data_IF_254856419184
#
_entry.id   IF_254856419184
#
_cell.length_a   1.000
_cell.length_b   1.000
_cell.length_c   1.000
_cell.angle_alpha   90.00
_cell.angle_beta   90.00
_cell.angle_gamma   90.00
#
_symmetry.space_group_name_H-M   'P 1'
#
loop_
_entity.id
_entity.type
_entity.pdbx_description
1 polymer ?
#
# COMPACT_ATOMS: atom_id res chain seq x y z
N UNK A 1 22.94 3.65 0.39
CA UNK A 1 23.13 2.43 0.36
C UNK A 1 21.64 2.17 0.53
N UNK A 2 20.63 1.45 0.12
CA UNK A 2 19.09 1.65 0.06
C UNK A 2 18.71 -0.33 0.26
N UNK A 3 18.68 -0.20 1.78
CA UNK A 3 18.19 -1.68 2.19
C UNK A 3 16.69 -2.26 2.18
N UNK A 4 16.52 -3.08 1.01
CA UNK A 4 14.85 -3.80 1.62
C UNK A 4 15.09 -4.86 1.86
N UNK A 5 13.78 -5.70 2.66
CA UNK A 5 13.55 -6.95 3.20
C UNK A 5 14.02 -7.87 2.35
N UNK A 6 15.35 -8.44 2.31
CA UNK A 6 15.62 -9.75 1.68
C UNK A 6 14.74 -10.54 1.11
N UNK A 7 13.67 -11.07 1.44
CA UNK A 7 12.66 -12.07 0.87
C UNK A 7 11.81 -11.30 0.44
N UNK A 8 11.43 -9.74 -0.02
CA UNK A 8 10.79 -9.39 -1.05
C UNK A 8 11.82 -8.50 -2.15
N UNK A 9 12.89 -8.24 -1.84
CA UNK A 9 14.03 -8.14 -2.96
C UNK A 9 14.18 -9.28 -4.07
N UNK A 10 14.85 -10.23 -3.16
CA UNK A 10 15.34 -11.86 -4.04
C UNK A 10 13.81 -11.58 -4.70
N UNK A 11 12.74 -11.77 -4.40
CA UNK A 11 11.64 -12.28 -5.77
C UNK A 11 11.70 -11.13 -6.27
N UNK A 12 11.70 -10.26 -6.93
CA UNK A 12 11.53 -9.23 -7.97
C UNK A 12 12.99 -9.12 -8.31
N UNK A 13 14.24 -9.20 -7.84
CA UNK A 13 15.60 -9.42 -8.05
C UNK A 13 16.59 -10.26 -7.31
N UNK A 14 16.23 -11.54 -8.21
CA UNK A 14 16.87 -12.91 -7.54
C UNK A 14 18.64 -12.41 -7.55
N UNK A 15 19.14 -13.02 -6.47
CA UNK A 15 20.51 -12.18 -6.21
C UNK A 15 21.33 -14.28 -7.59
N UNK A 16 20.97 -14.91 -7.78
CA UNK A 16 21.19 -16.03 -8.25
C UNK A 16 19.85 -15.70 -9.43
N UNK A 17 19.95 -15.46 -10.99
CA UNK A 17 19.27 -15.30 -11.63
C UNK A 17 18.94 -16.21 -12.57
N UNK A 18 17.99 -17.53 -12.37
CA UNK A 18 17.56 -18.78 -13.23
C UNK A 18 16.99 -18.94 -14.89
N UNK A 19 17.21 -17.57 -15.04
CA UNK A 19 16.57 -17.02 -16.54
C UNK A 19 16.84 -15.65 -16.82
N UNK A 20 17.18 -15.74 -17.57
CA UNK A 20 17.57 -14.46 -18.27
C UNK A 20 17.07 -12.97 -18.15
N UNK A 21 16.06 -13.10 -17.33
CA UNK A 21 15.51 -11.49 -17.11
C UNK A 21 14.90 -11.87 -15.52
N UNK A 22 15.22 -10.98 -15.48
CA UNK A 22 14.46 -10.87 -13.39
C UNK A 22 13.12 -10.48 -13.34
N UNK A 23 12.59 -11.14 -12.68
CA UNK A 23 11.28 -11.32 -12.59
C UNK A 23 10.08 -9.84 -12.54
N UNK A 24 11.01 -8.79 -12.07
CA UNK A 24 10.55 -7.36 -12.17
C UNK A 24 10.78 -6.88 -13.73
N UNK A 25 11.78 -7.41 -14.59
CA UNK A 25 11.60 -7.31 -15.88
C UNK A 25 10.99 -8.02 -16.44
N UNK A 26 10.33 -8.95 -16.31
CA UNK A 26 8.92 -9.67 -16.80
C UNK A 26 7.63 -9.09 -16.42
N UNK A 27 7.61 -8.22 -15.14
CA UNK A 27 6.49 -7.48 -15.15
C UNK A 27 6.39 -6.20 -16.08
N UNK A 28 7.36 -5.86 -15.90
CA UNK A 28 7.46 -4.74 -17.03
C UNK A 28 7.14 -4.88 -18.42
N UNK A 29 7.81 -6.10 -18.93
CA UNK A 29 7.39 -6.36 -20.35
C UNK A 29 5.77 -7.10 -20.46
N UNK A 30 5.28 -7.37 -19.52
CA UNK A 30 3.99 -7.88 -19.35
C UNK A 30 3.16 -6.27 -19.73
N UNK A 31 3.42 -5.60 -18.72
CA UNK A 31 2.89 -4.25 -18.57
C UNK A 31 2.78 -3.62 -20.25
N UNK A 32 3.92 -3.73 -20.92
CA UNK A 32 3.95 -2.99 -22.48
C UNK A 32 3.48 -3.79 -23.59
N UNK A 33 3.24 -5.33 -22.99
CA UNK A 33 2.09 -5.82 -23.97
C UNK A 33 0.89 -5.67 -23.65
N UNK A 34 0.22 -5.20 -22.76
CA UNK A 34 -1.06 -5.23 -22.47
C UNK A 34 -1.72 -3.55 -22.48
N UNK A 35 -0.59 -3.30 -22.07
CA UNK A 35 -0.57 -1.70 -22.56
C UNK A 35 -1.32 -1.56 -24.58
N UNK A 36 -0.03 -1.84 -24.80
CA UNK A 36 -0.41 -1.84 -26.33
C UNK A 36 -1.64 -2.31 -26.89
N UNK A 37 -2.23 -3.31 -26.16
CA UNK A 37 -3.22 -4.08 -26.81
C UNK A 37 -4.91 -3.35 -26.08
N UNK A 38 -4.48 -2.93 -25.00
CA UNK A 38 -5.55 -2.16 -24.41
C UNK A 38 -5.66 -0.32 -25.18
N UNK A 39 -4.59 -0.47 -25.46
CA UNK A 39 -4.70 1.23 -26.44
C UNK A 39 -5.25 1.08 -27.82
N UNK A 40 -4.56 0.21 -28.16
CA UNK A 40 -5.06 -0.46 -29.44
C UNK A 40 -7.15 -0.59 -29.56
N UNK A 41 -7.11 -1.14 -28.07
CA UNK A 41 -9.04 -1.83 -28.65
C UNK A 41 -9.92 -0.76 -28.12
N UNK A 42 -9.33 -0.05 -27.12
CA UNK A 42 -9.85 1.18 -26.49
C UNK A 42 -10.01 2.78 -27.08
N UNK A 43 -9.19 2.92 -27.97
CA UNK A 43 -8.54 4.32 -28.26
C UNK A 43 -8.07 5.06 -27.91
N UNK A 44 -7.51 4.83 -26.61
CA UNK A 44 -7.12 5.50 -25.68
C UNK A 44 -5.71 6.05 -26.04
N UNK A 45 -5.14 6.96 -25.58
CA UNK A 45 -3.69 7.33 -25.79
C UNK A 45 -2.33 7.35 -24.59
N UNK A 46 -3.38 6.88 -23.49
CA UNK A 46 -2.92 6.39 -22.20
C UNK A 46 -3.05 5.52 -21.40
N UNK A 47 -2.64 4.72 -20.82
CA UNK A 47 -3.07 3.72 -20.36
C UNK A 47 -2.55 4.25 -18.78
N UNK A 48 -3.27 4.11 -17.62
CA UNK A 48 -3.04 4.17 -16.53
C UNK A 48 -2.87 2.59 -15.70
N UNK A 49 -1.73 2.56 -14.84
CA UNK A 49 -1.42 1.34 -14.18
C UNK A 49 -0.92 1.76 -12.13
N UNK A 50 -2.02 0.69 -11.83
CA UNK A 50 -2.15 0.99 -10.48
C UNK A 50 -1.18 -0.37 -9.97
N UNK A 51 -0.13 -0.18 -8.66
CA UNK A 51 0.01 -1.55 -8.54
C UNK A 51 -0.61 -1.74 -7.06
N UNK A 52 -0.86 -3.22 -6.92
CA UNK A 52 -1.72 -3.50 -5.68
C UNK A 52 -0.97 -5.22 -5.30
N UNK A 53 -1.62 -5.46 -3.97
CA UNK A 53 -1.07 -6.51 -3.19
C UNK A 53 -1.37 -6.72 -1.83
N UNK A 54 -1.70 -7.90 -1.73
CA UNK A 54 -1.68 -8.50 -0.11
C UNK A 54 -0.97 -8.93 0.37
N UNK A 55 -0.59 -8.36 1.77
CA UNK A 55 0.31 -9.68 2.70
C UNK A 55 1.75 -9.34 1.82
N UNK A 56 2.13 -10.78 1.74
CA UNK A 56 3.49 -11.01 0.97
C UNK A 56 3.52 -10.48 -0.34
N UNK A 57 2.82 -10.16 -0.99
CA UNK A 57 2.32 -9.51 -2.26
C UNK A 57 2.23 -8.05 -2.59
N UNK A 58 2.13 -7.52 -1.38
CA UNK A 58 1.89 -5.94 -0.98
C UNK A 58 3.40 -5.44 -0.67
N UNK A 59 3.93 -7.15 -0.09
CA UNK A 59 5.49 -6.25 0.38
C UNK A 59 6.32 -6.12 -0.98
N UNK A 60 6.05 -7.17 -1.73
CA UNK A 60 6.30 -7.11 -3.66
C UNK A 60 6.42 -5.90 -4.01
N UNK A 61 4.73 -5.44 -4.10
CA UNK A 61 4.19 -4.52 -4.72
C UNK A 61 4.86 -3.37 -4.31
N UNK A 62 5.19 -2.97 -3.46
CA UNK A 62 5.90 -1.99 -2.90
C UNK A 62 7.09 -1.34 -3.40
N UNK A 63 7.90 -2.53 -3.55
CA UNK A 63 9.37 -2.74 -3.67
C UNK A 63 8.92 -2.30 -5.36
N UNK A 64 8.16 -3.02 -5.82
CA UNK A 64 8.23 -2.94 -7.90
C UNK A 64 7.59 -1.76 -8.06
N UNK A 65 6.36 -0.97 -7.20
CA UNK A 65 6.23 0.33 -7.57
C UNK A 65 7.23 1.41 -7.13
N UNK A 66 8.44 1.10 -5.96
CA UNK A 66 9.27 1.98 -5.64
C UNK A 66 10.20 1.59 -6.22
N UNK A 67 10.54 0.80 -7.18
CA UNK A 67 11.44 0.87 -8.55
C UNK A 67 11.01 1.13 -9.77
N UNK A 68 9.67 1.27 -9.94
CA UNK A 68 9.50 2.20 -10.76
C UNK A 68 8.69 3.41 -11.00
N UNK A 69 8.76 3.95 -9.86
CA UNK A 69 8.98 5.20 -9.71
C UNK A 69 10.12 6.08 -9.81
N UNK A 70 11.18 5.16 -9.00
CA UNK A 70 12.70 5.59 -9.66
C UNK A 70 13.15 5.74 -10.77
N UNK A 71 12.72 4.39 -12.05
CA UNK A 71 12.92 4.63 -13.17
C UNK A 71 11.85 4.77 -14.15
N UNK A 72 10.92 6.30 -14.25
CA UNK A 72 9.95 6.13 -15.01
C UNK A 72 10.28 6.41 -16.41
N UNK A 73 11.25 7.03 -16.83
CA UNK A 73 11.86 7.22 -17.66
C UNK A 73 12.14 6.15 -18.64
N UNK A 74 12.00 5.06 -18.41
CA UNK A 74 12.31 3.93 -18.89
C UNK A 74 11.32 2.83 -19.06
N UNK A 75 9.91 3.50 -18.82
CA UNK A 75 8.59 3.13 -18.93
C UNK A 75 8.14 3.96 -20.23
N UNK A 76 7.03 2.79 -21.15
CA UNK A 76 6.46 3.19 -22.49
C UNK A 76 6.10 4.67 -22.22
N UNK A 77 5.58 5.85 -22.72
CA UNK A 77 5.60 7.22 -22.57
C UNK A 77 4.30 7.21 -22.31
N UNK A 78 3.34 6.25 -23.16
CA UNK A 78 1.84 6.07 -23.10
C UNK A 78 1.43 5.11 -21.94
N UNK A 79 2.40 5.03 -21.28
CA UNK A 79 2.26 4.33 -19.66
C UNK A 79 2.09 5.50 -18.89
N UNK A 80 1.19 5.38 -17.80
CA UNK A 80 1.37 6.74 -16.52
C UNK A 80 0.85 5.69 -15.11
N UNK A 81 2.33 5.42 -14.92
CA UNK A 81 2.09 4.90 -13.43
C UNK A 81 1.09 5.70 -12.45
N UNK A 82 0.08 5.10 -11.77
CA UNK A 82 -0.85 6.10 -10.34
C UNK A 82 -0.40 5.66 -9.36
N UNK A 83 -1.43 5.25 -8.41
CA UNK A 83 -1.35 5.19 -7.03
C UNK A 83 -1.07 3.75 -6.96
N UNK A 84 -0.38 3.38 -5.72
CA UNK A 84 -0.45 2.09 -5.37
C UNK A 84 -1.44 1.57 -4.26
N UNK A 85 -2.12 0.31 -4.08
CA UNK A 85 -3.28 0.34 -3.15
C UNK A 85 -2.57 -0.69 -2.46
N UNK A 86 -2.62 -0.96 -1.43
CA UNK A 86 -1.52 -2.32 -0.20
C UNK A 86 -2.30 -2.81 0.66
N UNK A 87 -2.59 -3.99 0.63
CA UNK A 87 -3.84 -4.03 1.24
C UNK A 87 -2.59 -5.29 2.75
N UNK A 88 -2.95 -5.05 3.95
CA UNK A 88 -1.79 -5.61 4.90
C UNK A 88 -0.17 -5.85 4.61
N UNK A 89 0.06 -4.00 4.14
CA UNK A 89 1.14 -4.35 3.51
C UNK A 89 2.37 -4.56 4.86
N UNK A 90 3.63 -5.01 4.46
CA UNK A 90 4.18 -5.46 6.30
C UNK A 90 5.62 -4.03 5.57
N UNK A 91 6.22 -4.06 6.82
CA UNK A 91 7.53 -3.27 6.54
C UNK A 91 8.08 -3.47 5.75
N UNK A 92 8.99 -2.74 5.01
CA UNK A 92 9.34 -3.29 3.79
C UNK A 92 10.58 -2.55 3.56
N UNK A 93 11.58 -1.82 4.25
CA UNK A 93 12.57 -0.73 3.98
C UNK A 93 13.28 -0.65 5.28
N UNK A 94 14.20 0.16 5.39
CA UNK A 94 15.06 0.97 6.31
C UNK A 94 14.41 2.35 6.27
N UNK A 95 15.26 3.25 7.39
CA UNK A 95 14.27 4.35 7.15
C UNK A 95 14.65 5.32 6.72
N UNK A 96 16.20 5.11 5.91
CA UNK A 96 16.76 5.97 4.95
C UNK A 96 15.79 5.50 3.89
N UNK A 97 15.88 4.29 3.38
CA UNK A 97 15.16 4.22 2.27
C UNK A 97 13.51 4.75 2.14
N UNK A 98 12.91 4.28 3.05
CA UNK A 98 11.27 4.60 3.23
C UNK A 98 11.64 6.60 3.33
N UNK A 99 12.33 7.42 3.76
CA UNK A 99 12.72 8.84 3.84
C UNK A 99 12.39 9.13 2.45
N UNK A 100 13.69 8.43 1.72
CA UNK A 100 13.94 9.12 0.72
C UNK A 100 12.67 8.60 -0.95
N UNK A 101 12.26 7.38 -0.45
CA UNK A 101 11.09 7.17 -1.26
C UNK A 101 10.20 7.97 -1.34
N UNK A 102 9.48 8.49 -0.11
CA UNK A 102 8.41 9.51 0.26
C UNK A 102 9.16 10.52 0.05
N UNK A 103 9.67 11.10 0.15
CA UNK A 103 10.32 12.42 -0.36
C UNK A 103 10.29 12.42 -1.36
N UNK A 104 10.97 11.79 -2.89
CA UNK A 104 10.73 11.41 -3.98
C UNK A 104 9.38 11.50 -4.54
N UNK A 105 8.69 11.18 -4.31
CA UNK A 105 7.02 10.84 -4.65
C UNK A 105 6.34 12.69 -4.26
N UNK A 106 6.54 12.96 -3.57
CA UNK A 106 6.40 14.79 -3.08
C UNK A 106 7.20 15.29 -4.23
N UNK A 107 8.46 15.39 -4.75
CA UNK A 107 9.16 16.24 -5.67
C UNK A 107 8.70 15.55 -7.28
N UNK A 108 8.29 14.63 -7.22
CA UNK A 108 7.79 14.17 -8.69
C UNK A 108 6.43 14.96 -9.67
N UNK A 109 6.89 15.06 -10.71
CA UNK A 109 6.59 15.45 -11.74
C UNK A 109 4.88 15.19 -12.16
N UNK A 110 4.44 14.42 -11.51
CA UNK A 110 2.91 14.01 -11.45
C UNK A 110 2.60 14.37 -9.75
N UNK A 111 2.36 15.25 -9.23
CA UNK A 111 1.65 15.42 -7.79
C UNK A 111 0.18 15.05 -7.84
N UNK A 112 -0.07 14.33 -6.70
CA UNK A 112 0.52 13.39 -5.62
C UNK A 112 0.01 11.78 -6.16
N UNK A 113 1.29 11.04 -6.62
CA UNK A 113 0.91 9.80 -6.21
C UNK A 113 1.35 9.02 -4.90
N UNK A 114 0.87 8.14 -4.39
CA UNK A 114 1.18 7.72 -3.02
C UNK A 114 0.62 5.89 -2.98
N UNK A 115 1.19 5.19 -2.17
CA UNK A 115 0.85 4.11 -1.99
C UNK A 115 0.59 4.59 -0.71
N UNK A 116 -1.15 3.88 -0.59
CA UNK A 116 -1.86 3.37 0.78
C UNK A 116 -1.94 2.39 0.67
N UNK A 117 -1.68 2.20 1.98
CA UNK A 117 -1.36 1.10 2.74
C UNK A 117 -2.62 0.92 3.54
N UNK A 118 -3.52 0.41 3.14
CA UNK A 118 -5.01 -0.20 3.94
C UNK A 118 -4.71 -1.35 5.19
N UNK A 119 -4.75 -0.67 6.28
CA UNK A 119 -4.98 -1.70 7.50
C UNK A 119 -5.96 -1.85 7.69
N UNK A 120 -6.78 -3.19 8.30
CA UNK A 120 -7.72 -3.71 8.57
C UNK A 120 -7.13 -3.72 9.92
N UNK A 121 -8.27 -2.65 11.10
CA UNK A 121 -8.14 -3.77 12.37
C UNK A 121 -6.28 -3.34 12.72
N UNK A 122 -5.74 -4.63 13.42
CA UNK A 122 -4.63 -4.77 14.42
C UNK A 122 -3.80 -5.48 13.34
N UNK A 123 -4.01 -5.99 12.36
CA UNK A 123 -3.59 -7.07 11.14
C UNK A 123 -1.94 -7.40 11.89
N UNK A 124 -2.03 -8.23 12.19
CA UNK A 124 -0.41 -8.74 12.62
C UNK A 124 0.58 -8.43 11.78
N UNK A 125 0.33 -8.63 10.43
CA UNK A 125 1.16 -8.47 8.84
C UNK A 125 1.63 -7.53 9.33
N UNK A 126 0.28 -6.49 8.95
CA UNK A 126 0.98 -4.89 9.15
C UNK A 126 1.31 -3.76 10.23
N UNK A 127 1.01 -4.44 11.35
CA UNK A 127 1.15 -3.96 12.81
C UNK A 127 2.25 -4.95 13.81
N UNK A 128 2.42 -5.93 13.83
CA UNK A 128 3.09 -6.90 14.66
C UNK A 128 4.27 -6.48 15.07
N UNK A 129 5.18 -6.22 13.90
CA UNK A 129 6.43 -5.84 14.29
C UNK A 129 7.26 -4.35 14.53
N UNK A 130 7.86 -4.02 15.18
CA UNK A 130 8.29 -2.55 15.36
C UNK A 130 8.35 -2.22 14.30
N UNK A 131 7.78 -1.19 14.17
CA UNK A 131 7.82 0.06 12.75
C UNK A 131 8.55 1.02 13.24
N UNK A 132 9.46 1.06 14.21
CA UNK A 132 10.32 2.03 14.40
C UNK A 132 10.80 3.52 13.89
N UNK A 133 11.10 2.71 12.40
CA UNK A 133 11.65 3.54 11.46
C UNK A 133 10.73 4.32 10.51
N UNK A 134 9.29 4.23 11.42
CA UNK A 134 8.06 5.12 10.79
C UNK A 134 8.24 6.57 11.46
N UNK A 135 8.90 6.58 12.58
CA UNK A 135 8.77 7.65 13.46
C UNK A 135 10.42 8.45 13.27
N UNK A 136 10.26 9.64 12.47
CA UNK A 136 11.52 10.77 11.62
C UNK A 136 12.11 11.14 12.44
N UNK A 137 11.74 11.01 13.87
CA UNK A 137 12.37 11.12 15.17
C UNK A 137 13.11 9.99 15.63
N UNK A 138 12.95 8.49 15.64
CA UNK A 138 13.48 7.42 16.10
C UNK A 138 15.46 7.84 15.95
N UNK A 139 15.67 7.50 16.93
CA UNK A 139 17.27 8.04 16.94
C UNK A 139 18.49 6.59 16.76
N UNK A 140 18.17 5.66 16.73
CA UNK A 140 18.46 4.49 15.98
C UNK A 140 18.30 4.22 14.76
N UNK A 141 19.01 4.72 13.95
CA UNK A 141 18.17 4.22 12.31
C UNK A 141 19.43 2.91 11.85
N UNK A 142 20.33 2.53 12.65
CA UNK A 142 21.12 1.61 12.55
C UNK A 142 20.65 0.12 13.38
N UNK A 143 19.18 0.45 14.39
CA UNK A 143 18.87 -0.86 14.59
C UNK A 143 17.64 -1.64 14.45
N UNK A 144 17.82 -2.90 14.64
CA UNK A 144 17.48 -4.43 14.02
C UNK A 144 15.69 -4.18 13.77
N UNK A 145 15.13 -2.76 14.65
CA UNK A 145 13.54 -2.35 14.52
C UNK A 145 13.36 -1.05 13.53
N UNK A 146 14.61 -0.72 13.34
CA UNK A 146 14.31 1.06 12.44
C UNK A 146 13.96 0.64 10.62
N UNK A 147 13.29 -0.51 10.34
CA UNK A 147 12.51 -1.09 9.66
C UNK A 147 10.90 0.26 9.53
N UNK A 148 10.76 0.72 8.33
CA UNK A 148 9.76 1.43 7.92
C UNK A 148 9.04 1.17 6.94
N UNK A 149 7.39 1.50 7.03
CA UNK A 149 6.70 1.13 5.71
C UNK A 149 7.30 2.69 4.55
N UNK A 150 6.59 2.56 3.31
CA UNK A 150 6.44 3.22 2.40
C UNK A 150 5.23 4.02 2.32
N UNK A 151 4.76 4.94 1.80
CA UNK A 151 3.60 5.42 1.83
C UNK A 151 2.76 6.00 3.08
N UNK A 152 1.46 6.21 2.92
CA UNK A 152 0.49 6.61 3.84
C UNK A 152 -0.64 5.32 4.50
N UNK A 153 -0.60 5.28 5.69
CA UNK A 153 -1.20 4.17 6.25
C UNK A 153 -2.64 4.75 6.09
N UNK A 154 -4.02 3.55 5.82
CA UNK A 154 -4.87 3.70 6.09
C UNK A 154 -5.51 3.05 7.28
N UNK A 155 -5.86 3.31 8.16
CA UNK A 155 -6.41 2.76 9.17
C UNK A 155 -8.09 2.68 8.88
N UNK A 156 -9.09 1.51 8.19
CA UNK A 156 -10.30 1.78 7.78
C UNK A 156 -11.08 1.30 8.98
N UNK A 157 -12.15 2.10 9.46
CA UNK A 157 -13.14 2.39 10.35
C UNK A 157 -14.32 2.27 9.91
N UNK A 158 -15.69 1.40 10.54
CA UNK A 158 -16.82 0.92 10.07
C UNK A 158 -17.69 2.21 10.71
N UNK A 159 -19.19 2.20 10.45
CA UNK A 159 -20.21 2.60 11.21
C UNK A 159 -20.56 4.17 11.43
N UNK A 160 -20.21 5.03 9.80
CA UNK A 160 -19.63 6.28 9.43
C UNK A 160 -18.54 7.02 10.30
N UNK A 161 -18.13 6.14 11.02
CA UNK A 161 -16.34 7.21 11.26
C UNK A 161 -15.71 7.16 10.33
N UNK A 162 -14.85 8.67 10.61
CA UNK A 162 -14.05 8.80 9.57
C UNK A 162 -12.70 7.30 9.27
N UNK A 163 -12.29 6.86 8.96
CA UNK A 163 -11.29 6.42 8.39
C UNK A 163 -9.72 6.95 8.83
N UNK A 164 -8.69 6.51 9.87
CA UNK A 164 -7.45 6.92 9.36
C UNK A 164 -6.25 7.32 8.36
N UNK A 165 -6.21 7.93 8.19
CA UNK A 165 -4.87 8.74 6.87
C UNK A 165 -3.61 8.42 8.22
N UNK A 166 -2.53 8.15 7.99
CA UNK A 166 -0.77 8.27 9.00
C UNK A 166 0.03 8.03 8.03
N UNK A 167 0.60 9.28 7.93
CA UNK A 167 2.27 9.42 7.38
C UNK A 167 2.88 11.07 7.79
N UNK A 168 4.09 10.42 8.38
CA UNK A 168 4.91 11.26 8.63
C UNK A 168 5.65 12.28 7.38
N UNK A 169 5.82 11.97 5.95
CA UNK A 169 6.60 12.59 5.14
C UNK A 169 5.54 13.75 4.50
N UNK A 170 4.08 13.41 4.73
CA UNK A 170 3.05 14.22 4.06
C UNK A 170 3.39 15.45 4.40
N UNK A 171 3.74 16.95 3.40
CA UNK A 171 3.28 18.38 4.14
C UNK A 171 1.97 18.47 5.15
N UNK A 172 2.69 19.59 6.28
CA UNK A 172 1.67 20.25 6.90
C UNK A 172 0.04 20.86 6.27
N UNK A 173 -1.30 19.89 6.22
CA UNK A 173 -2.63 20.19 6.24
C UNK A 173 -2.53 19.57 4.97
N UNK A 174 -1.82 18.61 4.53
CA UNK A 174 -2.25 17.47 3.58
C UNK A 174 -4.05 16.67 4.53
N UNK A 175 -4.53 16.74 2.79
CA UNK A 175 -5.52 15.77 3.63
C UNK A 175 -5.60 14.12 2.33
N UNK A 176 -6.13 13.33 3.26
CA UNK A 176 -6.85 12.42 2.30
C UNK A 176 -7.97 12.01 2.60
N UNK A 177 -8.97 11.47 1.45
CA UNK A 177 -10.41 11.16 1.74
C UNK A 177 -10.62 9.98 0.75
N UNK A 178 -11.36 9.33 1.23
CA UNK A 178 -11.93 8.42 0.49
C UNK A 178 -13.39 8.63 0.09
N UNK A 179 -13.15 8.42 -1.63
CA UNK A 179 -14.15 8.61 -2.82
C UNK A 179 -14.39 7.05 -2.85
N UNK A 180 -15.91 7.05 -3.25
CA UNK A 180 -16.39 6.31 -3.59
C UNK A 180 -17.61 6.46 -4.56
N UNK A 181 -17.73 5.59 -5.84
CA UNK A 181 -18.72 5.53 -6.89
C UNK A 181 -20.14 5.15 -6.44
N UNK A 182 -19.61 4.31 -5.26
CA UNK A 182 -21.18 3.70 -4.56
C UNK A 182 -22.50 4.61 -4.38
N UNK A 183 -23.23 4.33 -4.52
CA UNK A 183 -24.78 5.79 -4.07
C UNK A 183 -24.82 5.71 -2.96
N UNK A 184 -24.74 7.19 -2.47
CA UNK A 184 -25.10 7.44 -0.86
C UNK A 184 -25.88 6.43 0.12
N UNK A 185 -26.83 5.72 -0.25
CA UNK A 185 -27.67 5.06 0.20
C UNK A 185 -27.16 3.50 0.67
N UNK A 186 -25.97 3.44 -0.42
CA UNK A 186 -25.37 1.85 -0.65
C UNK A 186 -24.45 2.14 0.33
N UNK A 187 -23.26 3.35 -0.11
CA UNK A 187 -22.01 3.72 0.49
C UNK A 187 -21.87 3.72 1.87
N UNK A 188 -20.73 2.83 2.59
CA UNK A 188 -20.48 2.04 3.97
C UNK A 188 -21.08 1.23 4.32
N UNK A 189 -21.88 0.49 3.45
CA UNK A 189 -22.71 -0.88 3.64
C UNK A 189 -22.06 -1.86 2.99
N UNK A 190 -21.83 -3.17 3.88
CA UNK A 190 -21.78 -4.22 2.95
C UNK A 190 -22.81 -5.06 2.03
N UNK A 191 -22.56 -5.03 0.43
CA UNK A 191 -23.74 -5.73 -0.13
C UNK A 191 -24.15 -7.15 0.59
N UNK A 192 -25.42 -7.64 0.20
CA UNK A 192 -26.15 -8.85 0.76
C UNK A 192 -25.22 -9.77 -0.13
N UNK A 193 -24.92 -11.10 0.46
CA UNK A 193 -23.69 -12.25 0.56
C UNK A 193 -22.47 -11.66 0.29
N UNK A 194 -22.05 -10.82 0.40
CA UNK A 194 -20.64 -10.67 0.97
C UNK A 194 -19.97 -10.01 1.89
N UNK A 195 -20.59 -10.16 3.22
CA UNK A 195 -20.93 -10.57 4.50
C UNK A 195 -20.36 -11.76 5.05
N UNK A 196 -19.36 -11.50 6.30
CA UNK A 196 -18.87 -12.42 6.69
C UNK A 196 -19.66 -12.88 7.97
N UNK A 197 -19.42 -14.12 8.24
CA UNK A 197 -20.18 -14.56 9.82
C UNK A 197 -19.71 -13.81 11.18
N UNK A 198 -20.89 -12.96 11.60
CA UNK A 198 -20.98 -12.07 12.80
C UNK A 198 -19.30 -12.93 13.96
N UNK A 199 -19.26 -13.76 13.86
CA UNK A 199 -18.43 -14.08 14.76
C UNK A 199 -16.92 -13.89 14.47
N UNK A 200 -16.81 -13.99 12.96
CA UNK A 200 -15.52 -13.74 12.03
C UNK A 200 -14.94 -12.14 12.72
N UNK A 201 -16.29 -11.41 12.40
CA UNK A 201 -16.17 -9.86 12.59
C UNK A 201 -15.59 -9.43 14.35
N UNK A 202 -16.48 -10.19 15.52
CA UNK A 202 -15.75 -10.17 16.67
C UNK A 202 -14.70 -10.89 17.09
N UNK A 203 -14.07 -11.91 16.13
CA UNK A 203 -12.93 -12.38 16.74
C UNK A 203 -11.48 -11.71 16.51
N UNK A 204 -11.95 -10.51 15.28
CA UNK A 204 -11.51 -9.16 15.32
C UNK A 204 -10.68 -8.49 16.31
N UNK A 205 -11.61 -8.83 17.04
CA UNK A 205 -11.54 -7.50 18.36
C UNK A 205 -10.67 -8.31 20.03
N UNK A 206 -10.39 -9.47 19.87
CA UNK A 206 -9.43 -10.23 20.67
C UNK A 206 -8.13 -10.32 20.18
N UNK A 207 -7.68 -9.67 21.16
CA UNK A 207 -6.13 -9.54 21.17
C UNK A 207 -5.41 -10.65 20.38
N UNK A 208 -4.19 -10.82 19.78
CA UNK A 208 -3.46 -11.80 19.07
C UNK A 208 -4.54 -12.67 18.07
N UNK A 209 -5.48 -12.90 18.26
CA UNK A 209 -6.36 -13.95 17.96
C UNK A 209 -6.64 -13.15 16.51
N UNK A 210 -7.31 -12.16 17.21
CA UNK A 210 -7.96 -10.90 16.15
C UNK A 210 -7.33 -10.41 15.30
N UNK A 211 -5.59 -10.42 15.80
CA UNK A 211 -4.22 -9.72 14.76
C UNK A 211 -4.03 -10.76 13.50
N UNK A 212 -4.41 -11.91 13.79
CA UNK A 212 -3.81 -12.74 12.25
C UNK A 212 -5.48 -12.81 11.26
N UNK A 213 -6.73 -12.94 12.53
CA UNK A 213 -7.55 -12.97 11.83
C UNK A 213 -8.23 -11.81 10.71
N UNK A 214 -7.78 -10.66 11.03
CA UNK A 214 -7.63 -9.35 10.47
C UNK A 214 -7.17 -9.17 9.50
N UNK A 215 -6.15 -10.29 9.00
CA UNK A 215 -5.69 -10.45 7.71
C UNK A 215 -5.98 -11.15 6.90
N UNK A 216 -7.42 -11.69 6.99
CA UNK A 216 -8.40 -12.56 5.80
C UNK A 216 -8.22 -11.64 5.09
N UNK A 217 -8.34 -12.20 3.75
CA UNK A 217 -8.64 -11.45 2.56
C UNK A 217 -10.27 -10.92 2.43
N UNK A 218 -10.90 -12.00 2.82
CA UNK A 218 -12.27 -11.78 3.10
C UNK A 218 -13.09 -10.61 4.07
N UNK A 219 -12.31 -10.17 5.00
CA UNK A 219 -12.33 -9.17 6.00
C UNK A 219 -11.82 -7.77 5.50
N UNK A 220 -10.48 -7.95 4.68
CA UNK A 220 -10.56 -6.74 4.18
C UNK A 220 -11.51 -6.36 2.70
N UNK A 221 -11.99 -6.85 2.37
CA UNK A 221 -12.93 -6.93 1.07
C UNK A 221 -14.01 -6.38 2.04
N UNK A 222 -14.73 -6.96 2.78
CA UNK A 222 -15.97 -6.57 3.77
C UNK A 222 -15.56 -4.99 4.36
N UNK A 223 -14.47 -4.70 5.23
CA UNK A 223 -14.12 -3.20 5.67
C UNK A 223 -13.85 -2.46 4.96
N UNK A 224 -13.46 -2.85 3.66
CA UNK A 224 -13.53 -1.64 2.42
C UNK A 224 -14.73 -1.70 2.35
N UNK A 225 -15.82 -2.37 2.17
CA UNK A 225 -17.76 -2.12 1.74
C UNK A 225 -18.25 -1.35 3.00
N UNK A 226 -17.75 -1.48 4.29
CA UNK A 226 -17.80 -0.82 5.14
C UNK A 226 -17.87 0.33 5.62
N UNK A 227 -16.61 0.70 4.73
CA UNK A 227 -15.37 2.08 4.78
C UNK A 227 -16.87 3.14 4.36
N UNK A 228 -16.57 4.15 5.25
CA UNK A 228 -17.44 5.35 4.34
C UNK A 228 -16.50 6.09 3.78
N UNK A 229 -17.28 6.88 3.20
CA UNK A 229 -16.50 7.80 1.69
C UNK A 229 -16.20 9.18 3.29
N UNK A 230 -15.44 9.98 2.86
CA UNK A 230 -15.22 11.63 3.08
C UNK A 230 -14.15 11.90 3.49
N UNK A 231 -13.80 12.64 4.27
CA UNK A 231 -12.00 13.38 5.06
C UNK A 231 -11.85 12.05 5.94
N UNK A 232 -10.68 12.08 5.37
CA UNK A 232 -10.10 11.04 6.83
C UNK A 232 -9.49 12.05 7.83
N UNK A 233 -9.29 11.60 9.03
CA UNK A 233 -8.64 11.82 10.06
C UNK A 233 -7.14 11.41 9.84
N UNK A 234 -6.45 13.00 10.06
CA UNK A 234 -5.22 12.95 9.75
C UNK A 234 -4.33 12.63 11.22
N UNK A 235 -3.49 11.52 10.91
CA UNK A 235 -2.21 11.62 12.19
C UNK A 235 -1.17 11.20 11.39
N UNK A 236 -0.13 12.30 12.39
CA UNK A 236 0.97 11.92 12.80
C UNK A 236 1.41 10.64 13.58
N UNK A 237 2.20 9.84 12.43
CA UNK A 237 2.60 8.32 13.33
C UNK A 237 3.57 8.17 14.63
N UNK A 238 3.17 8.01 15.14
CA UNK A 238 4.04 7.69 16.88
C UNK A 238 4.87 6.37 16.30
N UNK A 239 6.19 6.18 16.84
CA UNK A 239 6.76 5.04 17.29
C UNK A 239 5.94 3.80 17.73
N UNK A 240 4.59 4.13 18.12
CA UNK A 240 4.23 3.17 19.38
C UNK A 240 2.79 2.74 18.69
N UNK A 241 1.98 3.26 17.31
CA UNK A 241 1.17 3.22 16.82
C UNK A 241 0.78 2.17 15.52
#
# INVERSE_FOLDING_TARGET
>A
MVLAHHGFKNRLFPDEPTLNRTPYETIMAGIKVITDDLLLRNGAEIANVYFTGHSLGSGIASLAYARAMMYIDGLDSRVRICDAYLFSSPIACDMPSAKLFNNSLLKGACPPRTPWRIVNHHDAVATLFPAFGDDPNYAYPDSLFAFAHMGTEVKMRRNGKPSIAANNYAPAGTVATAVTGIPPNRAGKVPEGMQVPKWMIFVQYIPLAGWMFSHFPGLYMESIQAMSPGTMTWKWKGAND
#
